data_IF_273864345115
#
_entry.id   IF_273864345115
#
_cell.length_a   1.000
_cell.length_b   1.000
_cell.length_c   1.000
_cell.angle_alpha   90.00
_cell.angle_beta   90.00
_cell.angle_gamma   90.00
#
_symmetry.space_group_name_H-M   'P 1'
#
loop_
_entity.id
_entity.type
_entity.pdbx_description
1 polymer ?
#
# COMPACT_ATOMS: atom_id res chain seq x y z
N UNK A 1 -20.73 32.59 -13.99
CA UNK A 1 -21.50 32.19 -13.10
C UNK A 1 -22.82 30.33 -13.21
N UNK A 2 -22.95 30.37 -13.95
CA UNK A 2 -23.90 29.64 -14.71
C UNK A 2 -23.05 28.65 -15.22
N UNK A 3 -21.90 28.22 -15.64
CA UNK A 3 -21.09 27.63 -15.67
C UNK A 3 -20.76 26.87 -14.32
N UNK A 4 -20.51 27.40 -13.80
CA UNK A 4 -20.04 26.98 -11.89
C UNK A 4 -20.88 26.42 -11.22
N UNK A 5 -22.15 26.54 -11.31
CA UNK A 5 -23.45 25.67 -11.06
C UNK A 5 -23.49 24.39 -11.85
N UNK A 6 -23.11 24.51 -13.23
CA UNK A 6 -23.40 23.27 -13.56
C UNK A 6 -22.50 22.10 -13.11
N UNK A 7 -20.95 22.33 -13.08
CA UNK A 7 -20.48 21.26 -12.48
C UNK A 7 -20.39 20.98 -11.09
N UNK A 8 -20.93 22.04 -10.19
CA UNK A 8 -21.41 22.09 -8.71
C UNK A 8 -22.52 21.11 -9.05
N UNK A 9 -23.57 20.82 -9.48
CA UNK A 9 -24.81 20.76 -9.67
C UNK A 9 -24.21 19.21 -10.32
N UNK A 10 -23.74 18.98 -11.27
CA UNK A 10 -23.20 17.01 -11.45
C UNK A 10 -22.55 16.77 -10.35
N UNK A 11 -21.84 16.96 -9.44
CA UNK A 11 -20.96 16.72 -8.08
C UNK A 11 -21.60 16.52 -6.96
N UNK A 12 -23.37 17.41 -6.97
CA UNK A 12 -23.97 17.29 -5.86
C UNK A 12 -25.43 16.59 -6.36
N UNK A 13 -25.52 16.35 -7.56
CA UNK A 13 -26.22 14.75 -7.65
C UNK A 13 -26.14 13.82 -7.07
N UNK A 14 -24.23 13.23 -7.42
CA UNK A 14 -23.68 11.56 -6.85
C UNK A 14 -23.77 11.49 -5.43
N UNK A 15 -24.11 13.02 -4.86
CA UNK A 15 -23.88 13.07 -3.04
C UNK A 15 -25.07 12.91 -2.61
N UNK A 16 -26.92 12.96 -3.58
CA UNK A 16 -28.09 13.15 -2.93
C UNK A 16 -28.61 11.74 -2.94
N UNK A 17 -28.09 10.58 -4.48
CA UNK A 17 -28.63 9.70 -4.16
C UNK A 17 -28.20 8.29 -3.35
N UNK A 18 -28.05 8.73 -1.93
CA UNK A 18 -27.40 7.94 -0.95
C UNK A 18 -28.83 7.00 -0.95
N UNK A 19 -28.97 6.06 -0.72
CA UNK A 19 -29.94 5.17 0.28
C UNK A 19 -29.24 5.24 1.43
N UNK A 20 -29.49 5.95 2.66
CA UNK A 20 -29.12 5.67 4.07
C UNK A 20 -29.85 4.63 4.52
N UNK A 21 -28.91 3.84 5.65
CA UNK A 21 -29.62 3.09 6.36
C UNK A 21 -29.81 3.72 7.77
N UNK A 22 -31.34 3.84 8.42
CA UNK A 22 -31.25 4.40 9.27
C UNK A 22 -31.02 3.74 10.92
N UNK A 23 -30.20 4.89 11.93
CA UNK A 23 -30.09 4.53 12.77
C UNK A 23 -30.87 3.61 13.56
N UNK A 24 -31.00 2.28 14.62
CA UNK A 24 -31.84 1.90 15.01
C UNK A 24 -31.56 1.86 16.80
N UNK A 25 -32.87 2.15 17.82
CA UNK A 25 -32.53 2.83 18.52
C UNK A 25 -32.68 1.41 19.98
N UNK A 26 -32.06 1.65 20.92
CA UNK A 26 -31.33 1.45 22.50
C UNK A 26 -32.25 0.13 22.79
N UNK A 27 -31.18 -0.94 22.93
CA UNK A 27 -32.26 -2.20 23.73
C UNK A 27 -30.93 -3.18 23.65
N UNK A 28 -30.80 -4.14 24.62
CA UNK A 28 -29.76 -4.73 25.23
C UNK A 28 -29.74 -5.91 24.70
N UNK A 29 -28.55 -6.97 24.75
CA UNK A 29 -28.48 -8.24 24.72
C UNK A 29 -28.17 -9.23 24.12
N UNK A 30 -26.75 -10.55 23.91
CA UNK A 30 -25.90 -10.44 24.51
C UNK A 30 -24.68 -10.82 24.38
N UNK A 31 -23.48 -11.03 24.33
CA UNK A 31 -22.17 -11.50 24.03
C UNK A 31 -21.68 -12.64 23.62
N UNK A 32 -20.79 -12.08 22.45
CA UNK A 32 -19.76 -13.20 22.15
C UNK A 32 -18.53 -12.21 22.02
N UNK A 33 -17.75 -11.71 22.88
CA UNK A 33 -16.77 -10.98 22.43
C UNK A 33 -15.42 -12.07 22.00
N UNK A 34 -14.91 -12.34 20.22
CA UNK A 34 -13.73 -12.45 20.76
C UNK A 34 -12.90 -11.29 20.51
N UNK A 35 -12.38 -10.76 21.44
CA UNK A 35 -11.58 -9.62 21.23
C UNK A 35 -10.42 -10.07 20.54
N UNK A 36 -10.46 -8.73 18.99
CA UNK A 36 -9.72 -8.15 18.67
C UNK A 36 -9.11 -7.19 19.67
N UNK A 37 -7.78 -7.41 20.48
CA UNK A 37 -7.48 -6.66 21.05
C UNK A 37 -6.46 -5.29 20.40
N UNK A 38 -7.02 -4.23 20.09
CA UNK A 38 -6.64 -2.70 19.57
C UNK A 38 -4.95 -3.04 19.30
N UNK A 39 -4.40 -3.23 18.84
CA UNK A 39 -2.77 -2.52 19.29
C UNK A 39 -2.51 -1.27 19.55
N UNK A 40 -2.13 -1.25 20.77
CA UNK A 40 -1.81 -0.20 21.27
C UNK A 40 -0.36 0.38 20.28
N UNK A 41 -0.10 1.62 19.77
CA UNK A 41 1.51 2.32 19.33
C UNK A 41 2.08 2.21 20.17
N UNK A 42 3.08 1.80 19.20
CA UNK A 42 4.33 1.57 20.19
C UNK A 42 5.06 2.88 19.83
N UNK A 43 5.73 3.76 20.92
CA UNK A 43 6.27 4.62 20.16
C UNK A 43 7.49 4.61 19.06
N UNK A 44 7.18 5.27 18.16
CA UNK A 44 7.67 6.19 16.90
C UNK A 44 8.89 6.93 17.34
N UNK A 45 9.94 6.59 17.23
CA UNK A 45 10.95 8.10 17.55
C UNK A 45 11.36 8.10 15.56
N UNK A 46 11.30 9.32 15.02
CA UNK A 46 11.70 9.52 13.54
C UNK A 46 13.23 10.14 13.33
N UNK A 47 14.54 9.94 14.34
CA UNK A 47 15.83 9.96 13.63
C UNK A 47 16.80 10.39 15.06
N UNK A 48 17.62 9.45 14.38
CA UNK A 48 19.27 9.20 15.48
C UNK A 48 19.12 11.06 15.82
N UNK A 49 18.82 11.14 17.13
CA UNK A 49 19.46 12.64 17.65
C UNK A 49 20.58 11.94 18.70
N UNK A 50 21.33 12.84 18.83
CA UNK A 50 22.37 12.92 19.88
C UNK A 50 21.67 12.62 21.22
N UNK A 51 21.46 11.86 21.98
CA UNK A 51 20.23 12.21 23.44
C UNK A 51 20.76 12.89 24.25
N UNK A 52 20.82 14.48 24.02
CA UNK A 52 21.36 15.25 25.04
C UNK A 52 19.91 14.92 26.36
N UNK A 53 20.50 14.85 27.37
CA UNK A 53 19.65 14.97 28.83
C UNK A 53 19.46 16.46 29.07
N UNK A 54 17.94 16.54 28.62
CA UNK A 54 17.17 17.77 28.69
C UNK A 54 16.65 17.40 30.36
N UNK A 55 17.37 18.82 31.39
CA UNK A 55 16.80 19.48 32.25
C UNK A 55 15.23 19.56 32.09
N UNK A 56 14.27 18.85 32.16
CA UNK A 56 13.16 19.14 32.45
C UNK A 56 11.55 19.09 32.00
N UNK A 57 10.98 18.27 32.65
CA UNK A 57 9.31 17.61 32.60
C UNK A 57 8.69 16.68 31.41
N UNK A 58 8.37 15.64 31.99
CA UNK A 58 6.95 15.23 32.12
C UNK A 58 6.59 13.94 30.84
N UNK A 59 7.27 13.63 30.08
CA UNK A 59 7.46 12.35 29.05
C UNK A 59 9.26 12.25 28.68
N UNK A 60 9.51 10.92 29.56
CA UNK A 60 11.20 11.15 29.12
C UNK A 60 11.08 9.39 28.55
N UNK A 61 11.32 9.18 27.10
CA UNK A 61 11.36 8.19 26.91
C UNK A 61 12.64 6.82 27.47
N UNK A 62 13.59 7.82 28.50
CA UNK A 62 14.58 7.54 28.90
C UNK A 62 14.18 6.40 30.27
N UNK A 63 13.07 7.23 31.06
CA UNK A 63 12.31 7.02 32.00
C UNK A 63 11.89 5.49 32.21
N UNK A 64 11.05 4.82 30.77
CA UNK A 64 10.78 3.51 30.80
C UNK A 64 11.09 2.71 30.08
N UNK A 65 11.60 2.71 28.83
CA UNK A 65 12.10 1.81 28.04
C UNK A 65 13.48 1.37 27.97
N UNK A 66 13.40 0.09 27.98
CA UNK A 66 15.02 -0.61 28.22
C UNK A 66 15.74 -0.83 26.94
N UNK A 67 15.14 -1.02 25.91
CA UNK A 67 15.61 -1.13 24.37
C UNK A 67 15.17 -0.54 23.44
N UNK A 68 15.80 -0.67 22.31
CA UNK A 68 15.17 -0.03 20.63
C UNK A 68 15.97 -0.77 19.94
N UNK A 69 15.65 -0.89 19.06
CA UNK A 69 16.00 -1.00 17.30
C UNK A 69 15.64 -0.22 16.08
N UNK A 70 16.17 -0.08 15.04
CA UNK A 70 16.12 0.51 13.38
C UNK A 70 15.90 -0.21 12.33
N UNK A 71 14.77 -0.16 12.21
CA UNK A 71 14.81 -0.77 10.50
C UNK A 71 14.22 0.11 9.41
N UNK A 72 14.91 0.30 8.42
CA UNK A 72 14.77 1.69 7.00
C UNK A 72 14.21 2.81 7.82
N UNK A 73 15.25 3.23 9.14
CA UNK A 73 14.65 4.65 9.66
C UNK A 73 13.58 4.88 10.84
N UNK A 74 12.96 3.45 10.70
CA UNK A 74 12.03 3.85 11.95
C UNK A 74 12.06 2.87 13.35
N UNK A 75 12.51 3.91 14.36
CA UNK A 75 12.86 3.64 15.25
C UNK A 75 11.97 2.56 16.10
N UNK A 76 12.01 1.69 16.56
CA UNK A 76 11.24 0.92 18.05
C UNK A 76 11.50 1.09 19.03
N UNK A 77 10.92 1.15 19.94
CA UNK A 77 11.69 1.16 21.50
C UNK A 77 10.49 0.24 22.08
N UNK A 78 10.98 -0.45 23.41
CA UNK A 78 9.81 -0.80 24.33
C UNK A 78 10.28 -1.79 25.66
N UNK A 79 9.21 -1.45 26.45
CA UNK A 79 9.72 -1.81 27.77
C UNK A 79 10.01 -3.47 28.39
N UNK A 80 10.15 -3.79 27.26
CA UNK A 80 10.45 -5.99 27.46
C UNK A 80 9.05 -6.58 27.06
N UNK A 81 9.37 -7.58 27.46
CA UNK A 81 8.50 -9.08 26.51
C UNK A 81 7.05 -9.12 26.69
N UNK A 82 6.11 -8.42 27.39
CA UNK A 82 4.91 -8.09 27.89
C UNK A 82 4.20 -7.03 27.32
N UNK A 83 4.66 -6.30 26.53
CA UNK A 83 4.34 -5.33 25.71
C UNK A 83 4.01 -5.04 23.93
N UNK A 84 5.03 -6.46 23.38
CA UNK A 84 5.29 -6.44 21.92
C UNK A 84 4.12 -7.06 21.15
N UNK A 85 3.55 -6.24 20.64
CA UNK A 85 2.01 -6.89 19.64
C UNK A 85 2.55 -8.03 18.90
N UNK A 86 1.89 -8.98 18.59
CA UNK A 86 1.79 -10.24 17.92
C UNK A 86 2.80 -10.35 16.45
N UNK A 87 3.87 -9.41 16.22
CA UNK A 87 4.57 -9.01 14.89
C UNK A 87 3.97 -7.92 14.51
N UNK A 88 5.85 -7.31 14.26
CA UNK A 88 5.87 -5.93 13.93
C UNK A 88 5.81 -5.76 12.56
N UNK A 89 4.87 -4.99 11.91
CA UNK A 89 4.72 -4.60 10.38
C UNK A 89 5.48 -3.12 10.08
N UNK A 90 6.38 -3.64 8.74
CA UNK A 90 7.05 -2.28 8.46
C UNK A 90 6.76 -1.73 7.26
N UNK A 91 6.11 -0.45 7.30
CA UNK A 91 5.25 -0.48 5.39
C UNK A 91 6.07 0.19 4.53
N UNK A 92 8.02 -0.63 4.31
CA UNK A 92 8.41 -0.95 3.17
C UNK A 92 8.87 -2.01 3.45
N UNK A 93 8.47 -3.26 4.01
CA UNK A 93 8.55 -4.11 3.62
C UNK A 93 7.08 -5.68 4.06
N UNK A 94 7.51 -6.71 3.59
CA UNK A 94 6.03 -7.82 3.72
C UNK A 94 6.91 -8.57 4.75
N UNK A 95 7.81 -8.67 5.55
CA UNK A 95 8.29 -9.11 6.32
C UNK A 95 7.54 -8.66 7.70
N UNK A 96 6.88 -10.26 8.42
CA UNK A 96 6.46 -9.45 9.82
C UNK A 96 7.80 -9.98 11.16
N UNK A 97 8.34 -8.97 12.02
CA UNK A 97 9.31 -8.79 12.70
C UNK A 97 8.80 -9.14 13.95
N UNK A 98 9.28 -10.49 13.95
CA UNK A 98 9.22 -10.86 16.36
C UNK A 98 10.30 -10.37 16.84
N UNK A 99 10.17 -9.87 17.62
CA UNK A 99 11.40 -9.37 18.72
C UNK A 99 11.07 -9.54 20.05
N UNK A 100 12.13 -10.47 21.02
CA UNK A 100 12.35 -10.67 22.60
C UNK A 100 13.53 -9.96 22.76
N UNK A 101 13.46 -9.39 24.07
CA UNK A 101 14.74 -8.89 24.46
C UNK A 101 14.79 -9.32 26.17
N UNK A 102 15.63 -10.09 26.73
CA UNK A 102 15.15 -10.71 28.08
C UNK A 102 16.99 -10.25 28.73
N UNK A 103 17.23 -10.43 29.54
CA UNK A 103 18.19 -10.71 30.68
C UNK A 103 19.05 -11.52 30.37
N UNK A 104 20.26 -11.14 29.94
CA UNK A 104 21.56 -12.20 30.23
C UNK A 104 21.34 -13.14 31.40
N UNK A 105 21.68 -14.28 30.97
CA UNK A 105 21.57 -15.65 31.68
C UNK A 105 22.91 -16.29 31.59
N UNK A 106 23.47 -17.10 32.32
CA UNK A 106 25.08 -17.58 32.20
C UNK A 106 24.97 -18.87 31.29
N UNK A 107 23.66 -19.54 31.29
CA UNK A 107 23.38 -20.66 30.33
C UNK A 107 23.07 -19.88 28.51
N UNK A 108 23.05 -18.45 28.57
CA UNK A 108 22.61 -18.46 26.99
C UNK A 108 23.82 -17.94 26.10
N UNK A 109 25.17 -18.10 27.17
CA UNK A 109 26.53 -18.41 26.29
C UNK A 109 26.57 -19.86 25.73
N UNK A 110 25.72 -20.62 26.50
CA UNK A 110 25.99 -21.68 25.58
C UNK A 110 25.30 -22.38 24.36
N UNK A 111 24.40 -21.05 24.09
CA UNK A 111 24.23 -21.15 22.33
C UNK A 111 25.25 -20.77 21.32
N UNK A 112 26.53 -20.15 22.16
CA UNK A 112 27.02 -19.92 21.50
C UNK A 112 28.39 -19.73 21.82
N UNK A 113 29.09 -20.26 22.41
CA UNK A 113 30.36 -20.57 22.93
C UNK A 113 30.56 -21.77 21.87
N UNK A 114 30.26 -22.93 21.70
CA UNK A 114 30.32 -23.84 20.31
C UNK A 114 29.33 -24.00 19.11
N UNK A 115 28.84 -22.20 18.36
CA UNK A 115 28.30 -21.64 17.52
C UNK A 115 28.45 -22.86 16.51
N UNK A 116 29.65 -23.85 16.07
CA UNK A 116 29.17 -25.02 15.24
C UNK A 116 28.27 -25.82 15.23
N UNK A 117 28.58 -26.40 16.68
CA UNK A 117 27.85 -27.57 17.60
C UNK A 117 25.88 -27.08 17.40
N UNK A 118 26.03 -25.59 18.05
CA UNK A 118 24.32 -25.25 18.08
C UNK A 118 23.88 -25.09 16.26
N UNK A 119 25.07 -25.08 15.52
CA UNK A 119 24.46 -24.87 13.96
C UNK A 119 23.90 -26.91 13.32
N UNK A 120 24.81 -27.32 14.34
CA UNK A 120 24.10 -29.19 14.50
C UNK A 120 22.60 -29.34 14.45
N UNK A 121 23.08 -28.86 16.15
CA UNK A 121 21.27 -28.66 16.86
C UNK A 121 20.17 -27.99 16.47
N UNK A 122 20.55 -26.97 15.74
CA UNK A 122 19.18 -26.10 15.20
C UNK A 122 19.13 -26.79 13.85
N UNK A 123 19.98 -27.54 13.04
CA UNK A 123 19.88 -28.28 12.05
C UNK A 123 18.68 -29.28 12.33
N UNK A 124 19.14 -29.95 13.61
CA UNK A 124 18.17 -31.35 13.74
C UNK A 124 17.27 -30.68 14.33
N UNK A 125 16.84 -29.42 14.72
CA UNK A 125 15.56 -29.10 15.54
C UNK A 125 14.75 -28.97 14.34
N UNK A 126 15.15 -28.04 13.75
CA UNK A 126 14.25 -27.77 12.37
C UNK A 126 13.68 -28.99 11.78
N UNK A 127 14.13 -30.18 11.56
CA UNK A 127 13.95 -31.39 10.75
C UNK A 127 13.12 -31.84 11.52
N UNK A 128 13.24 -31.92 13.01
CA UNK A 128 12.42 -32.67 13.61
C UNK A 128 10.85 -31.86 13.72
N UNK A 129 10.76 -30.37 13.69
CA UNK A 129 9.64 -29.36 13.40
C UNK A 129 9.13 -29.77 11.98
N UNK A 130 9.94 -29.03 10.81
CA UNK A 130 9.22 -29.01 9.96
C UNK A 130 9.25 -30.11 8.85
N UNK A 131 10.15 -31.70 9.38
CA UNK A 131 10.23 -32.35 8.33
C UNK A 131 10.45 -32.34 6.94
N UNK A 132 10.06 -32.57 6.00
CA UNK A 132 9.91 -32.58 4.68
C UNK A 132 9.58 -31.47 4.15
N UNK A 133 8.81 -30.12 4.95
CA UNK A 133 8.75 -29.14 4.54
C UNK A 133 9.87 -28.45 4.52
N UNK A 134 11.20 -28.87 5.43
CA UNK A 134 12.31 -27.85 5.51
C UNK A 134 13.20 -28.23 3.74
N UNK A 135 12.98 -26.61 3.56
CA UNK A 135 13.94 -26.32 2.01
C UNK A 135 15.56 -26.13 2.10
N UNK A 136 15.57 -25.45 2.79
CA UNK A 136 17.22 -24.95 2.89
C UNK A 136 17.42 -24.49 4.35
N UNK A 137 18.59 -24.41 4.77
CA UNK A 137 18.76 -24.05 6.13
C UNK A 137 20.41 -23.36 6.22
N UNK A 138 20.85 -22.42 6.47
CA UNK A 138 21.97 -21.81 6.58
C UNK A 138 22.42 -20.85 7.92
N UNK A 139 23.77 -20.85 8.28
CA UNK A 139 23.86 -20.00 9.00
C UNK A 139 25.25 -19.12 8.95
N UNK A 140 25.39 -18.01 9.70
CA UNK A 140 26.90 -17.21 9.51
C UNK A 140 26.92 -16.35 10.94
N UNK A 141 27.93 -15.40 10.83
CA UNK A 141 27.92 -14.32 12.31
C UNK A 141 28.17 -13.28 11.57
N UNK A 142 27.96 -12.01 11.94
CA UNK A 142 28.25 -10.37 11.34
C UNK A 142 28.40 -9.66 12.55
N UNK A 143 29.51 -9.29 12.66
CA UNK A 143 29.85 -8.34 13.81
C UNK A 143 29.24 -6.60 13.50
N UNK A 144 28.50 -6.41 14.64
CA UNK A 144 27.46 -4.81 14.75
C UNK A 144 28.23 -4.44 15.62
N UNK A 145 28.46 -3.48 16.15
CA UNK A 145 28.83 -2.60 17.51
C UNK A 145 29.36 -2.77 18.48
N UNK A 146 30.37 -3.79 18.14
CA UNK A 146 31.16 -4.74 18.96
C UNK A 146 31.05 -6.14 19.38
N UNK A 147 29.37 -6.37 19.11
CA UNK A 147 29.04 -7.67 19.60
C UNK A 147 28.57 -8.19 17.94
N UNK A 148 28.61 -9.84 18.35
CA UNK A 148 28.58 -10.63 16.98
C UNK A 148 27.04 -10.65 17.41
N UNK A 149 26.17 -10.91 15.96
CA UNK A 149 25.23 -11.55 15.42
C UNK A 149 25.17 -12.79 14.79
N UNK A 150 24.40 -13.59 15.27
CA UNK A 150 24.16 -14.93 15.25
C UNK A 150 23.23 -15.33 14.48
N UNK A 151 23.07 -15.46 13.21
CA UNK A 151 22.13 -15.67 12.29
C UNK A 151 22.13 -16.98 11.56
N UNK A 152 20.79 -17.19 11.80
CA UNK A 152 19.88 -18.19 11.04
C UNK A 152 18.93 -17.88 9.75
N UNK A 153 19.09 -18.39 8.91
CA UNK A 153 18.17 -18.23 7.45
C UNK A 153 17.94 -19.76 7.40
N UNK A 154 16.82 -19.41 6.84
CA UNK A 154 16.01 -20.94 6.62
C UNK A 154 14.17 -20.58 6.02
N UNK A 155 14.61 -21.49 4.73
CA UNK A 155 13.16 -21.64 3.76
C UNK A 155 12.43 -23.11 4.27
N UNK A 156 11.08 -22.95 4.33
CA UNK A 156 10.41 -24.06 4.11
C UNK A 156 9.00 -24.21 3.02
N UNK A 157 8.90 -24.99 2.61
CA UNK A 157 7.59 -25.34 1.87
C UNK A 157 6.42 -25.66 2.64
N UNK A 158 5.55 -25.25 2.77
CA UNK A 158 4.17 -25.58 3.88
C UNK A 158 3.06 -24.83 3.13
N UNK A 159 1.88 -26.05 2.49
CA UNK A 159 0.74 -26.19 2.00
C UNK A 159 0.67 -25.86 0.63
N UNK A 160 2.60 -25.47 0.03
CA UNK A 160 2.36 -25.41 -1.23
C UNK A 160 2.75 -23.58 -1.21
N UNK A 161 3.00 -22.99 -0.08
CA UNK A 161 3.59 -21.95 0.17
C UNK A 161 5.28 -21.87 0.54
N UNK A 162 6.23 -21.49 -0.23
CA UNK A 162 7.51 -20.94 0.43
C UNK A 162 7.65 -19.89 1.43
N UNK A 163 8.37 -20.12 2.41
CA UNK A 163 8.19 -19.39 3.36
C UNK A 163 9.60 -18.94 3.99
N UNK A 164 10.33 -17.86 3.81
CA UNK A 164 11.87 -17.55 4.22
C UNK A 164 11.71 -17.04 5.72
N UNK A 165 12.94 -17.12 6.64
CA UNK A 165 12.79 -16.93 7.94
C UNK A 165 14.12 -16.56 8.12
N UNK A 166 14.33 -15.48 8.84
CA UNK A 166 15.76 -14.91 9.50
C UNK A 166 15.89 -14.34 10.48
N UNK A 167 16.38 -15.63 11.30
CA UNK A 167 16.47 -15.43 12.70
C UNK A 167 17.89 -14.67 13.52
N UNK A 168 17.83 -13.62 14.26
CA UNK A 168 19.13 -13.34 14.59
C UNK A 168 19.07 -13.40 15.83
N UNK A 169 20.24 -13.77 17.06
CA UNK A 169 20.52 -13.47 18.10
C UNK A 169 21.54 -12.76 18.56
N UNK A 170 21.12 -11.88 19.42
CA UNK A 170 22.68 -11.15 19.87
C UNK A 170 22.77 -11.21 22.03
N UNK A 171 23.72 -11.71 21.86
CA UNK A 171 24.38 -11.66 23.66
C UNK A 171 25.37 -10.73 23.83
N UNK A 172 24.71 -9.83 24.56
CA UNK A 172 25.66 -8.65 25.83
C UNK A 172 25.61 -9.44 26.89
N UNK A 173 26.42 -8.34 27.86
CA UNK A 173 26.53 -8.34 29.09
C UNK A 173 25.49 -8.63 29.86
N UNK A 174 24.33 -7.96 29.79
CA UNK A 174 23.27 -7.91 30.13
C UNK A 174 22.12 -8.13 29.61
N UNK A 175 22.19 -8.81 28.54
CA UNK A 175 20.52 -9.10 27.56
C UNK A 175 21.09 -10.26 26.69
N UNK A 176 20.03 -11.13 26.20
CA UNK A 176 19.70 -12.09 25.58
C UNK A 176 18.70 -11.28 24.51
N UNK A 177 18.86 -10.89 23.13
CA UNK A 177 17.98 -10.27 22.04
C UNK A 177 17.57 -11.61 20.88
N UNK A 178 16.42 -11.91 20.85
CA UNK A 178 16.24 -12.24 19.47
C UNK A 178 14.87 -11.57 18.41
N UNK A 179 15.77 -11.81 17.40
CA UNK A 179 14.70 -11.02 15.92
C UNK A 179 14.33 -11.79 14.96
N UNK A 180 13.26 -12.19 15.31
CA UNK A 180 12.89 -13.43 13.90
C UNK A 180 11.78 -12.59 12.97
N UNK A 181 12.40 -12.56 11.89
CA UNK A 181 11.62 -12.36 10.65
C UNK A 181 10.96 -13.35 9.46
N UNK A 182 9.61 -13.25 9.14
CA UNK A 182 9.01 -14.00 8.42
C UNK A 182 8.23 -13.22 7.57
N UNK A 183 8.68 -14.08 6.83
CA UNK A 183 8.22 -13.11 4.97
C UNK A 183 7.75 -14.59 3.89
N UNK A 184 6.47 -14.92 3.51
CA UNK A 184 6.57 -15.15 2.05
C UNK A 184 6.94 -15.28 0.84
N UNK A 185 7.58 -14.08 0.88
CA UNK A 185 7.41 -13.70 -0.44
C UNK A 185 9.37 -13.11 -0.96
N UNK A 186 10.42 -12.66 -0.18
CA UNK A 186 11.56 -12.23 0.05
C UNK A 186 12.35 -13.04 0.84
N UNK A 187 13.06 -13.15 0.87
CA UNK A 187 14.17 -13.78 1.61
C UNK A 187 15.16 -12.66 1.80
N UNK A 188 15.45 -11.68 0.79
CA UNK A 188 16.36 -10.99 1.06
C UNK A 188 15.67 -9.64 1.77
N UNK A 189 14.59 -9.48 1.56
CA UNK A 189 13.24 -8.74 2.74
C UNK A 189 13.57 -8.89 4.06
N UNK A 190 13.09 -10.09 3.82
CA UNK A 190 12.81 -10.91 5.43
C UNK A 190 14.60 -10.34 5.90
N UNK A 191 15.77 -10.77 5.56
CA UNK A 191 16.76 -11.11 6.09
C UNK A 191 17.31 -9.50 5.96
N UNK A 192 16.93 -8.26 5.46
CA UNK A 192 17.06 -7.07 6.01
C UNK A 192 16.72 -6.14 6.61
N UNK A 193 15.19 -6.75 7.26
CA UNK A 193 14.14 -6.08 8.39
C UNK A 193 15.31 -6.99 9.67
N UNK A 194 15.06 -8.15 9.35
CA UNK A 194 15.76 -9.20 10.84
C UNK A 194 17.31 -8.70 11.32
N UNK A 195 17.65 -8.92 9.80
CA UNK A 195 19.10 -8.28 10.55
C UNK A 195 19.79 -6.70 10.36
N UNK A 196 18.46 -5.63 10.31
CA UNK A 196 18.85 -4.57 10.05
C UNK A 196 18.58 -4.14 11.83
N UNK A 197 16.85 -4.78 11.83
CA UNK A 197 16.63 -4.69 13.36
C UNK A 197 17.57 -5.65 14.41
N UNK A 198 18.23 -6.22 14.56
CA UNK A 198 19.76 -6.89 15.29
C UNK A 198 20.82 -6.00 14.93
N UNK A 199 21.30 -5.60 14.09
CA UNK A 199 22.33 -4.65 14.38
C UNK A 199 22.30 -3.39 14.64
N UNK A 200 21.21 -2.75 14.38
CA UNK A 200 21.14 -1.67 14.70
C UNK A 200 20.49 -1.70 16.81
N UNK A 201 20.37 -2.90 17.19
CA UNK A 201 20.33 -3.14 18.47
C UNK A 201 20.58 -2.16 19.86
N UNK A 202 20.32 -1.80 20.72
CA UNK A 202 20.67 -0.60 21.62
C UNK A 202 20.09 -1.19 23.05
N UNK A 203 20.72 -1.07 23.91
CA UNK A 203 20.07 -0.50 25.41
C UNK A 203 20.17 0.58 25.73
N UNK A 204 18.50 1.07 26.24
CA UNK A 204 18.82 2.50 26.53
C UNK A 204 18.82 2.92 28.51
N UNK A 205 19.22 2.27 28.98
CA UNK A 205 19.77 2.20 30.33
C UNK A 205 18.64 2.17 31.75
N UNK A 206 18.11 1.53 31.47
CA UNK A 206 17.65 0.79 32.32
C UNK A 206 17.36 -0.57 32.53
N UNK A 207 17.86 -1.19 34.06
CA UNK A 207 17.96 -2.64 34.64
C UNK A 207 15.97 -3.22 34.29
N UNK A 208 15.73 -4.41 33.25
CA UNK A 208 14.81 -4.70 33.73
C UNK A 208 15.06 -5.76 34.42
N UNK A 209 14.93 -6.02 35.65
CA UNK A 209 14.69 -7.82 36.45
C UNK A 209 13.33 -8.07 35.90
N UNK A 210 13.34 -9.39 36.17
CA UNK A 210 12.14 -10.18 35.68
C UNK A 210 12.31 -11.78 35.71
N UNK A 211 11.62 -12.40 36.29
CA UNK A 211 11.71 -13.57 37.26
C UNK A 211 10.59 -14.55 35.58
N UNK A 212 11.80 -15.46 35.09
CA UNK A 212 10.92 -16.19 34.02
C UNK A 212 9.51 -16.89 34.07
N UNK A 213 8.45 -16.40 33.54
CA UNK A 213 7.14 -17.31 33.23
C UNK A 213 7.41 -18.64 32.11
N UNK A 214 7.60 -19.84 32.00
CA UNK A 214 7.28 -20.47 31.47
C UNK A 214 6.73 -20.41 30.08
N UNK A 215 7.48 -19.99 28.84
CA UNK A 215 6.67 -20.45 27.66
C UNK A 215 6.06 -21.37 26.77
N UNK A 216 4.95 -21.82 26.62
CA UNK A 216 4.01 -23.37 26.25
C UNK A 216 4.89 -24.24 25.97
N UNK A 217 5.73 -24.31 24.73
CA UNK A 217 6.15 -25.07 23.95
C UNK A 217 7.65 -25.04 24.04
N UNK A 218 8.39 -26.06 24.92
CA UNK A 218 9.57 -26.51 25.51
C UNK A 218 9.40 -27.73 24.92
N UNK A 219 8.87 -29.04 24.10
CA UNK A 219 9.04 -30.27 23.83
C UNK A 219 10.04 -30.45 23.07
N UNK A 220 11.52 -30.86 23.20
CA UNK A 220 12.52 -31.14 22.52
C UNK A 220 13.48 -29.95 22.02
N UNK A 221 13.04 -28.89 22.76
CA UNK A 221 13.95 -27.67 22.09
C UNK A 221 15.00 -27.92 23.55
N UNK A 222 16.35 -27.59 22.89
CA UNK A 222 17.37 -27.68 23.51
C UNK A 222 18.15 -26.68 24.37
N UNK A 223 17.58 -24.90 23.70
CA UNK A 223 17.84 -23.86 24.36
C UNK A 223 16.59 -23.10 25.14
N UNK A 224 16.16 -23.50 26.13
CA UNK A 224 15.21 -23.11 27.42
C UNK A 224 15.07 -21.77 27.61
N UNK A 225 15.53 -20.88 27.18
CA UNK A 225 16.22 -18.92 27.33
C UNK A 225 15.89 -19.02 25.81
N UNK A 226 15.73 -19.36 24.45
CA UNK A 226 15.22 -18.83 23.89
C UNK A 226 14.05 -19.00 22.88
N UNK A 227 13.38 -18.32 21.99
CA UNK A 227 12.30 -19.15 22.00
C UNK A 227 12.68 -20.11 20.58
N UNK A 228 11.76 -20.95 20.31
CA UNK A 228 12.12 -21.76 19.10
C UNK A 228 11.88 -21.25 17.69
N UNK A 229 12.48 -21.00 16.90
CA UNK A 229 11.72 -20.35 15.89
C UNK A 229 11.48 -20.87 15.07
N UNK A 230 11.55 -22.26 15.28
CA UNK A 230 10.45 -23.30 13.85
C UNK A 230 9.27 -23.38 14.54
N UNK A 231 8.81 -23.26 16.02
CA UNK A 231 7.57 -22.95 16.26
C UNK A 231 7.03 -21.91 16.35
N UNK A 232 7.47 -20.91 16.59
CA UNK A 232 6.73 -19.93 16.91
C UNK A 232 6.61 -19.18 15.58
N UNK A 233 7.32 -19.44 13.90
CA UNK A 233 6.76 -19.24 13.09
C UNK A 233 5.63 -19.97 12.57
N UNK A 234 5.14 -20.89 13.01
CA UNK A 234 4.39 -21.74 12.38
C UNK A 234 3.40 -21.09 12.19
N UNK A 235 3.21 -20.39 13.20
CA UNK A 235 1.62 -19.54 13.83
C UNK A 235 1.51 -18.38 12.75
N UNK A 236 2.17 -17.94 12.29
CA UNK A 236 2.51 -16.64 11.37
C UNK A 236 2.34 -17.55 9.74
N UNK A 237 2.97 -18.76 9.70
CA UNK A 237 2.37 -19.82 8.26
C UNK A 237 1.12 -20.19 8.28
N UNK A 238 0.23 -20.55 9.42
CA UNK A 238 -0.89 -21.52 9.32
C UNK A 238 -2.29 -20.26 9.69
N UNK A 239 -2.00 -19.21 10.39
CA UNK A 239 -3.03 -18.13 10.76
C UNK A 239 -3.16 -16.57 10.45
N UNK A 240 -1.68 -16.33 10.65
CA UNK A 240 -1.42 -14.95 9.96
C UNK A 240 -0.19 -14.39 8.78
N UNK A 241 -1.16 -15.05 7.57
CA UNK A 241 -0.48 -14.43 6.28
C UNK A 241 -0.24 -12.84 6.13
N UNK A 242 0.80 -12.65 5.95
CA UNK A 242 1.50 -11.02 6.05
C UNK A 242 0.89 -10.70 4.56
N UNK A 243 -0.34 -9.23 4.84
CA UNK A 243 -0.97 -8.95 3.50
C UNK A 243 -0.29 -9.11 1.97
N UNK A 244 -0.35 -9.63 1.10
CA UNK A 244 0.10 -10.04 -0.11
C UNK A 244 1.61 -8.48 -0.44
N UNK A 245 2.52 -8.73 -1.00
CA UNK A 245 3.48 -7.91 -0.98
C UNK A 245 2.93 -6.95 -2.51
N UNK A 246 3.37 -5.79 -2.80
CA UNK A 246 3.09 -5.43 -4.25
C UNK A 246 4.07 -6.57 -4.63
N UNK A 247 3.29 -6.92 -6.14
CA UNK A 247 3.67 -8.54 -6.95
C UNK A 247 5.35 -8.10 -7.44
N UNK A 248 5.65 -7.17 -7.78
CA UNK A 248 6.73 -6.75 -8.84
C UNK A 248 8.54 -5.83 -8.43
N UNK A 249 9.02 -6.19 -7.58
CA UNK A 249 10.22 -6.60 -7.65
C UNK A 249 10.74 -7.81 -8.80
N UNK A 250 10.87 -7.88 -9.92
CA UNK A 250 10.96 -9.14 -10.93
C UNK A 250 12.76 -7.91 -11.33
N UNK A 251 13.42 -9.07 -12.28
CA UNK A 251 14.46 -8.82 -12.68
C UNK A 251 14.16 -7.68 -14.04
N UNK A 252 13.03 -7.41 -14.69
CA UNK A 252 12.70 -6.18 -15.47
C UNK A 252 12.46 -4.82 -14.38
N UNK A 253 12.41 -4.94 -12.94
CA UNK A 253 12.31 -3.58 -12.36
C UNK A 253 13.52 -2.70 -12.54
N UNK A 254 13.01 -1.32 -12.62
CA UNK A 254 13.87 -0.49 -13.27
C UNK A 254 13.20 0.68 -12.40
N UNK A 255 14.46 1.78 -12.43
CA UNK A 255 14.02 3.13 -11.81
C UNK A 255 13.51 3.97 -13.09
N UNK A 256 12.41 4.44 -12.48
CA UNK A 256 11.47 5.49 -13.30
C UNK A 256 11.96 6.53 -13.79
N UNK A 257 12.12 6.54 -14.78
CA UNK A 257 12.43 8.30 -15.53
C UNK A 257 11.18 9.58 -15.98
N UNK A 258 10.97 9.64 -14.73
CA UNK A 258 9.95 10.44 -14.82
C UNK A 258 9.95 12.19 -16.31
N UNK A 259 9.06 11.85 -16.73
CA UNK A 259 9.18 13.27 -17.97
C UNK A 259 8.07 14.13 -17.47
N UNK A 260 7.54 14.45 -16.25
CA UNK A 260 6.79 16.04 -15.49
C UNK A 260 7.45 15.61 -14.18
N UNK A 261 8.09 16.95 -13.89
CA UNK A 261 8.32 17.01 -13.03
C UNK A 261 7.34 17.16 -11.71
N UNK A 262 6.04 17.72 -12.26
CA UNK A 262 4.86 17.85 -10.99
C UNK A 262 4.59 16.33 -11.09
N UNK A 263 4.65 15.18 -11.78
CA UNK A 263 3.69 13.87 -11.70
C UNK A 263 4.61 12.97 -10.73
N UNK A 264 6.08 13.70 -10.85
CA UNK A 264 7.16 13.58 -9.84
C UNK A 264 6.77 13.43 -8.58
N UNK A 265 6.83 14.64 -8.14
CA UNK A 265 6.25 15.18 -7.07
C UNK A 265 5.44 14.64 -6.10
N UNK A 266 4.27 14.80 -7.34
CA UNK A 266 3.15 13.89 -6.25
C UNK A 266 3.47 12.83 -5.88
N UNK A 267 3.76 11.94 -7.16
CA UNK A 267 4.14 10.53 -6.86
C UNK A 267 5.00 10.26 -5.82
N UNK A 268 6.31 10.65 -5.91
CA UNK A 268 7.18 10.81 -5.25
C UNK A 268 6.28 11.07 -3.40
N UNK A 269 5.13 12.00 -3.32
CA UNK A 269 4.41 12.73 -1.66
C UNK A 269 3.64 11.16 -1.62
N UNK A 270 3.40 10.73 -2.56
CA UNK A 270 2.31 9.58 -2.05
C UNK A 270 3.17 7.92 -1.94
N UNK A 271 4.38 8.14 -2.15
CA UNK A 271 4.88 6.86 -1.98
C UNK A 271 5.74 7.03 -0.45
N UNK A 272 6.11 8.54 -0.30
CA UNK A 272 6.70 8.64 1.10
C UNK A 272 8.34 8.57 0.56
N UNK A 273 8.66 8.82 -0.68
CA UNK A 273 9.73 8.50 -0.91
C UNK A 273 10.68 10.33 -1.50
N UNK A 274 11.23 11.00 -0.70
CA UNK A 274 11.83 12.33 -0.93
C UNK A 274 13.12 12.55 -1.81
N UNK A 275 13.55 11.64 -1.78
CA UNK A 275 15.18 10.90 -2.67
C UNK A 275 15.02 9.84 -2.52
N UNK A 276 15.91 9.46 -3.94
CA UNK A 276 16.56 8.40 -4.20
C UNK A 276 15.48 7.47 -5.42
N UNK A 277 15.73 6.92 -6.22
CA UNK A 277 15.13 6.43 -7.59
C UNK A 277 13.80 5.79 -6.73
N UNK A 278 12.72 6.18 -7.62
CA UNK A 278 11.64 5.77 -7.56
C UNK A 278 11.48 4.26 -8.62
N UNK A 279 11.37 3.12 -8.51
CA UNK A 279 11.29 2.05 -9.13
C UNK A 279 9.70 1.27 -9.63
N UNK A 280 9.54 1.16 -10.76
CA UNK A 280 8.53 0.63 -11.49
C UNK A 280 7.64 -0.20 -10.32
N UNK A 281 8.14 -0.93 -9.38
CA UNK A 281 8.27 -2.06 -8.37
C UNK A 281 7.31 -1.14 -7.43
N UNK A 282 7.67 0.06 -7.37
CA UNK A 282 6.97 0.73 -6.25
C UNK A 282 5.35 1.20 -6.64
N UNK A 283 4.44 1.68 -8.13
CA UNK A 283 3.98 1.86 -8.39
C UNK A 283 2.60 0.41 -8.99
N UNK A 284 3.50 -0.54 -8.88
CA UNK A 284 2.51 -2.03 -8.92
C UNK A 284 1.47 -2.40 -8.18
N UNK A 285 1.41 -2.24 -7.08
CA UNK A 285 0.70 -2.28 -6.23
C UNK A 285 -1.06 -1.57 -6.23
N UNK A 286 -0.96 -0.43 -7.00
CA UNK A 286 -1.85 0.53 -6.71
C UNK A 286 -2.85 0.68 -8.95
N UNK A 287 -3.95 -0.22 -8.34
CA UNK A 287 -4.66 0.08 -9.39
C UNK A 287 -5.60 1.52 -9.62
N UNK A 288 -5.12 1.92 -8.72
CA UNK A 288 -5.89 3.51 -8.83
C UNK A 288 -5.12 4.85 -8.69
N UNK A 289 -5.15 5.83 -9.29
CA UNK A 289 -4.15 7.25 -9.46
C UNK A 289 -5.29 8.17 -9.28
N UNK A 290 -5.46 8.85 -8.43
CA UNK A 290 -6.12 9.96 -8.10
C UNK A 290 -5.56 11.86 -8.44
N UNK A 291 -5.99 12.56 -9.21
CA UNK A 291 -5.12 13.75 -9.15
C UNK A 291 -6.09 14.77 -9.14
N UNK A 292 -6.35 15.77 -8.48
CA UNK A 292 -7.08 17.10 -8.88
C UNK A 292 -6.55 17.93 -8.44
N UNK A 293 -6.18 19.00 -9.23
CA UNK A 293 -5.33 20.47 -9.35
C UNK A 293 -6.02 21.35 -9.54
N UNK A 294 -7.91 21.21 -9.70
CA UNK A 294 -8.14 22.23 -10.22
C UNK A 294 -8.70 23.61 -8.95
N UNK A 295 -8.41 22.97 -7.70
CA UNK A 295 -8.56 23.67 -6.39
C UNK A 295 -7.84 25.07 -5.85
N UNK A 296 -6.89 25.09 -6.98
CA UNK A 296 -5.96 26.68 -6.76
C UNK A 296 -4.94 26.32 -6.12
N UNK A 297 -4.72 26.39 -4.38
CA UNK A 297 -3.87 26.66 -3.68
C UNK A 297 -3.26 24.64 -3.35
N UNK A 298 -4.01 23.93 -3.83
CA UNK A 298 -3.92 22.38 -4.05
C UNK A 298 -3.82 21.61 -4.80
N UNK A 299 -3.30 20.31 -4.58
CA UNK A 299 -3.44 19.69 -5.16
C UNK A 299 -4.21 18.10 -4.55
N UNK A 300 -5.37 17.40 -4.61
CA UNK A 300 -5.93 16.17 -4.13
C UNK A 300 -5.52 15.31 -4.75
N UNK A 301 -4.61 14.34 -4.14
CA UNK A 301 -3.92 13.39 -4.60
C UNK A 301 -4.17 11.85 -3.70
N UNK A 302 -3.65 10.99 -4.51
CA UNK A 302 -4.31 9.38 -4.03
C UNK A 302 -3.65 8.40 -4.69
N UNK A 303 -3.32 7.33 -4.42
CA UNK A 303 -2.86 5.87 -4.68
C UNK A 303 -3.18 4.97 -3.86
N UNK A 304 -4.46 4.00 -4.62
CA UNK A 304 -4.95 3.09 -3.56
C UNK A 304 -6.26 4.11 -2.93
N UNK A 305 -6.38 3.22 -1.57
CA UNK A 305 -7.04 4.43 -0.35
C UNK A 305 -6.30 5.26 0.32
N UNK A 306 -5.16 5.19 0.04
CA UNK A 306 -4.29 6.44 -0.25
C UNK A 306 -4.44 7.79 -0.38
N UNK A 307 -4.72 8.71 0.28
CA UNK A 307 -5.60 10.43 -0.30
C UNK A 307 -4.61 11.52 0.56
N UNK A 308 -4.17 12.60 -0.17
CA UNK A 308 -3.38 13.42 0.73
C UNK A 308 -3.70 14.89 -0.36
N UNK A 309 -3.55 15.73 0.57
CA UNK A 309 -3.52 17.36 0.25
C UNK A 309 -1.93 17.94 -0.47
N UNK A 310 -1.92 18.25 -1.22
CA UNK A 310 -0.07 19.03 -1.63
C UNK A 310 -0.54 20.30 -1.83
N UNK A 311 0.28 21.22 -1.39
CA UNK A 311 0.06 22.88 -1.80
C UNK A 311 0.65 22.58 -3.44
N UNK A 312 -0.22 23.66 -3.93
CA UNK A 312 0.31 23.41 -5.66
C UNK A 312 1.28 23.92 -5.99
N UNK A 313 1.62 25.10 -4.88
CA UNK A 313 2.94 26.26 -5.45
C UNK A 313 4.40 25.38 -5.57
N UNK A 314 4.72 25.82 -6.72
CA UNK A 314 6.13 24.85 -7.57
C UNK A 314 5.73 23.75 -8.23
N UNK A 315 4.31 23.07 -8.24
CA UNK A 315 3.94 21.92 -8.78
C UNK A 315 2.88 22.31 -9.99
N UNK A 316 3.32 21.58 -11.41
CA UNK A 316 2.93 21.81 -12.30
C UNK A 316 3.03 20.31 -13.09
N UNK A 317 1.57 20.19 -13.37
CA UNK A 317 1.60 18.77 -14.35
C UNK A 317 0.93 19.12 -15.61
N UNK A 318 1.98 18.71 -16.57
CA UNK A 318 1.73 19.68 -17.96
C UNK A 318 1.67 17.96 -18.81
N UNK A 319 1.98 17.05 -18.47
CA UNK A 319 2.30 15.77 -19.32
C UNK A 319 1.29 14.64 -18.64
N UNK A 320 0.76 13.68 -19.17
CA UNK A 320 0.35 12.16 -18.45
C UNK A 320 1.36 11.47 -18.82
N UNK A 321 2.60 11.54 -19.70
CA UNK A 321 3.33 10.62 -20.13
C UNK A 321 3.89 9.74 -18.99
N UNK A 322 4.30 10.19 -17.99
CA UNK A 322 4.42 8.81 -16.94
C UNK A 322 2.98 8.38 -16.15
N UNK A 323 1.88 8.36 -16.47
CA UNK A 323 0.90 7.20 -16.85
C UNK A 323 1.19 5.89 -16.74
N UNK A 324 1.91 5.77 -18.03
CA UNK A 324 2.12 4.57 -18.46
C UNK A 324 3.09 3.48 -17.47
N UNK A 325 3.41 4.02 -16.22
CA UNK A 325 4.36 3.59 -15.56
C UNK A 325 3.45 2.64 -14.22
N UNK A 326 2.37 2.86 -14.72
CA UNK A 326 1.43 2.51 -13.59
C UNK A 326 0.67 1.22 -14.67
N UNK A 327 1.29 -0.11 -14.18
CA UNK A 327 0.92 -1.44 -14.94
C UNK A 327 0.02 -2.14 -14.67
N UNK A 328 -0.81 -1.52 -13.51
CA UNK A 328 -1.94 -2.56 -12.95
C UNK A 328 -2.99 -1.54 -13.02
N UNK A 329 -3.06 -0.26 -13.38
CA UNK A 329 -3.97 0.77 -13.39
C UNK A 329 -5.57 0.67 -14.36
N UNK A 330 -6.30 0.42 -12.90
CA UNK A 330 -7.92 -0.08 -13.51
C UNK A 330 -8.46 1.33 -13.48
N UNK A 331 -8.14 1.81 -12.52
CA UNK A 331 -8.97 3.43 -12.21
C UNK A 331 -8.19 4.56 -12.54
N UNK A 332 -8.31 5.64 -13.16
CA UNK A 332 -7.46 7.21 -12.95
C UNK A 332 -8.52 7.75 -12.81
N UNK A 333 -8.30 9.15 -12.22
CA UNK A 333 -8.73 10.53 -12.31
C UNK A 333 -7.81 11.40 -12.09
N UNK A 334 -7.55 12.05 -13.19
CA UNK A 334 -7.20 13.19 -13.89
C UNK A 334 -8.10 14.60 -13.62
N UNK A 335 -7.71 15.84 -13.13
CA UNK A 335 -8.27 17.02 -13.08
C UNK A 335 -7.46 18.07 -12.85
N UNK A 336 -7.16 18.46 -13.70
CA UNK A 336 -5.89 19.52 -13.78
C UNK A 336 -6.29 20.66 -15.33
N UNK A 337 -6.17 21.71 -15.32
CA UNK A 337 -6.41 22.73 -16.20
C UNK A 337 -6.51 22.92 -17.23
N UNK A 338 -5.11 21.98 -17.46
CA UNK A 338 -4.79 22.49 -19.02
C UNK A 338 -3.63 21.93 -19.34
N UNK A 339 -4.18 20.45 -19.31
CA UNK A 339 -3.85 19.06 -20.04
C UNK A 339 -4.88 18.92 -21.69
N UNK A 340 -3.93 19.33 -22.52
CA UNK A 340 -4.46 18.87 -23.68
C UNK A 340 -3.87 17.77 -24.70
N UNK A 341 -2.67 17.16 -24.50
CA UNK A 341 -1.66 15.52 -24.92
C UNK A 341 -2.92 14.76 -24.13
N UNK A 342 -3.74 14.05 -24.31
CA UNK A 342 -4.26 12.83 -23.81
C UNK A 342 -3.53 11.37 -24.51
N UNK A 343 -2.72 11.64 -25.49
CA UNK A 343 -2.47 10.60 -26.10
C UNK A 343 -1.58 9.80 -24.99
N UNK A 344 -0.94 9.36 -24.23
CA UNK A 344 0.01 8.69 -23.16
C UNK A 344 -1.67 7.89 -22.70
N UNK A 345 -2.50 8.34 -22.70
CA UNK A 345 -3.67 7.32 -22.09
C UNK A 345 -4.23 5.92 -23.19
N UNK A 346 -3.82 6.28 -24.26
CA UNK A 346 -4.27 5.16 -25.12
C UNK A 346 -3.37 3.84 -25.00
N UNK A 347 -2.47 4.27 -24.48
CA UNK A 347 -1.28 2.79 -24.05
C UNK A 347 -2.15 1.95 -23.20
N UNK A 348 -3.20 2.28 -21.94
CA UNK A 348 -3.46 2.02 -20.71
C UNK A 348 -5.48 1.06 -20.70
N UNK A 349 -4.57 -0.14 -21.89
CA UNK A 349 -5.50 -1.16 -22.38
C UNK A 349 -6.13 -1.22 -20.97
N UNK A 350 -5.66 -1.40 -19.97
CA UNK A 350 -6.72 -2.00 -18.52
C UNK A 350 -7.28 -1.69 -17.61
N UNK A 351 -7.99 -0.01 -18.16
CA UNK A 351 -8.71 0.97 -17.77
C UNK A 351 -10.25 0.47 -17.81
N UNK A 352 -10.66 0.47 -16.45
CA UNK A 352 -11.73 0.29 -16.20
C UNK A 352 -13.01 1.59 -16.11
N UNK A 353 -12.31 2.84 -15.06
CA UNK A 353 -12.65 4.26 -14.63
C UNK A 353 -11.67 5.10 -15.40
N UNK A 354 -12.06 5.86 -15.99
CA UNK A 354 -11.68 7.38 -16.54
C UNK A 354 -12.61 8.27 -16.23
N UNK A 355 -11.58 9.12 -15.51
CA UNK A 355 -12.71 10.72 -14.93
C UNK A 355 -11.29 11.48 -15.03
N UNK A 356 -11.90 12.74 -16.03
CA UNK A 356 -10.87 13.97 -16.69
C UNK A 356 -11.65 14.89 -16.87
N UNK A 357 -10.24 15.88 -16.29
CA UNK A 357 -11.48 17.59 -16.38
C UNK A 357 -10.36 17.90 -18.13
N UNK A 358 -10.79 17.97 -19.01
CA UNK A 358 -10.28 18.45 -20.39
C UNK A 358 -10.71 20.01 -20.70
N UNK A 359 -9.19 20.03 -21.89
CA UNK A 359 -9.26 21.34 -22.03
C UNK A 359 -10.08 21.52 -23.05
N UNK A 360 -10.54 22.74 -23.13
CA UNK A 360 -10.97 23.33 -24.35
C UNK A 360 -10.26 23.03 -25.48
N UNK A 361 -9.01 22.94 -25.49
CA UNK A 361 -7.67 22.65 -26.69
C UNK A 361 -7.97 21.43 -27.20
N UNK A 362 -8.80 20.40 -26.50
CA UNK A 362 -8.62 18.95 -27.34
C UNK A 362 -9.62 18.82 -28.65
N UNK A 363 -8.06 18.35 -29.25
CA UNK A 363 -9.00 18.30 -30.93
C UNK A 363 -9.65 17.04 -31.33
N UNK A 364 -9.25 16.11 -30.26
CA UNK A 364 -10.21 14.08 -30.81
C UNK A 364 -10.03 13.27 -29.18
N UNK A 365 -10.64 12.74 -29.65
CA UNK A 365 -11.13 11.69 -29.29
C UNK A 365 -10.17 10.39 -29.85
N UNK A 366 -9.17 10.27 -30.48
CA UNK A 366 -8.72 9.21 -30.65
C UNK A 366 -7.50 8.31 -29.68
N UNK A 367 -7.53 9.05 -28.72
CA UNK A 367 -6.62 8.33 -27.50
C UNK A 367 -7.61 7.38 -26.76
N UNK A 368 -8.42 7.39 -26.71
CA UNK A 368 -9.63 5.84 -26.52
C UNK A 368 -9.63 5.22 -27.16
N UNK A 369 -8.71 4.85 -28.21
CA UNK A 369 -8.94 3.69 -29.00
C UNK A 369 -8.37 2.83 -28.66
N UNK A 370 -8.75 1.44 -28.59
CA UNK A 370 -8.27 0.37 -28.00
C UNK A 370 -8.77 0.33 -26.68
N UNK A 371 -9.49 1.14 -25.77
CA UNK A 371 -9.60 1.04 -24.30
C UNK A 371 -11.09 0.33 -24.08
N UNK A 372 -10.85 -0.91 -24.90
CA UNK A 372 -12.56 -2.07 -25.01
C UNK A 372 -12.33 -2.44 -23.58
N UNK A 373 -12.01 -2.22 -22.73
CA UNK A 373 -12.07 -2.37 -20.93
C UNK A 373 -12.97 -1.50 -20.30
N UNK A 374 -12.61 -0.19 -21.00
CA UNK A 374 -13.60 0.88 -20.24
C UNK A 374 -15.23 0.64 -20.02
N UNK A 375 -15.80 0.77 -18.55
CA UNK A 375 -16.85 0.84 -18.11
C UNK A 375 -17.62 1.69 -17.69
N UNK A 376 -16.31 3.45 -17.86
CA UNK A 376 -16.96 4.27 -17.06
C UNK A 376 -16.22 5.32 -17.73
N UNK A 377 -16.73 6.23 -18.47
CA UNK A 377 -16.19 7.46 -18.38
C UNK A 377 -16.78 8.62 -18.23
N UNK A 378 -16.06 9.61 -17.53
CA UNK A 378 -16.59 10.97 -17.20
C UNK A 378 -15.58 11.68 -17.90
N UNK A 379 -16.08 13.34 -18.77
CA UNK A 379 -15.49 14.09 -19.04
C UNK A 379 -16.02 15.00 -18.90
N UNK A 380 -15.57 16.26 -18.10
CA UNK A 380 -15.95 17.48 -17.87
C UNK A 380 -14.83 18.69 -17.67
N UNK A 381 -15.34 19.67 -18.01
CA UNK A 381 -14.64 21.49 -17.94
C UNK A 381 -14.95 21.98 -17.78
N UNK A 382 -13.98 23.58 -17.36
CA UNK A 382 -15.03 25.07 -17.75
C UNK A 382 -14.78 25.57 -18.86
N UNK A 383 -14.40 25.01 -19.59
CA UNK A 383 -14.78 25.26 -21.14
C UNK A 383 -14.74 23.57 -22.36
N UNK A 384 -15.42 23.57 -22.99
CA UNK A 384 -15.71 22.72 -23.50
C UNK A 384 -14.94 22.25 -25.14
N UNK A 385 -14.00 21.27 -25.27
CA UNK A 385 -13.71 20.99 -26.71
C UNK A 385 -14.58 21.13 -27.64
N UNK A 386 -14.29 21.28 -29.05
CA UNK A 386 -15.15 21.73 -30.30
C UNK A 386 -14.90 20.38 -31.07
N UNK A 387 -15.19 18.94 -30.36
CA UNK A 387 -14.91 18.24 -31.01
C UNK A 387 -16.47 17.24 -31.75
N UNK A 388 -16.20 17.02 -33.11
CA UNK A 388 -17.76 16.34 -33.83
C UNK A 388 -17.73 15.18 -34.27
N UNK A 389 -16.06 14.19 -34.23
CA UNK A 389 -16.09 12.70 -34.44
C UNK A 389 -16.15 12.36 -33.25
N UNK A 390 -17.16 11.30 -32.76
CA UNK A 390 -16.90 10.33 -31.84
C UNK A 390 -17.70 8.84 -32.31
N UNK A 391 -17.16 8.46 -33.54
CA UNK A 391 -16.46 7.22 -34.13
C UNK A 391 -15.60 5.80 -33.28
N UNK A 392 -14.98 6.74 -32.00
CA UNK A 392 -14.23 5.91 -31.37
C UNK A 392 -15.06 5.34 -30.43
N UNK A 393 -16.44 5.72 -30.03
CA UNK A 393 -17.26 4.63 -29.01
C UNK A 393 -17.74 3.57 -29.99
N UNK A 394 -17.69 3.23 -31.08
CA UNK A 394 -17.75 2.42 -32.03
C UNK A 394 -17.26 1.15 -31.74
N UNK A 395 -17.56 -0.07 -30.77
CA UNK A 395 -17.07 -1.38 -30.32
C UNK A 395 -16.77 -1.06 -29.05
N UNK A 396 -16.90 0.12 -28.23
CA UNK A 396 -16.92 0.03 -26.73
C UNK A 396 -18.02 -0.71 -26.19
N UNK A 397 -17.45 -2.33 -25.88
CA UNK A 397 -18.72 -2.86 -26.06
C UNK A 397 -18.80 -3.04 -24.48
N UNK A 398 -17.82 -2.78 -23.88
CA UNK A 398 -17.91 -2.65 -21.98
C UNK A 398 -18.43 -1.10 -21.76
N UNK A 399 -18.54 0.03 -21.74
CA UNK A 399 -19.14 1.05 -21.27
C UNK A 399 -20.63 0.48 -20.76
N UNK A 400 -20.58 1.11 -19.62
CA UNK A 400 -22.16 1.01 -18.81
C UNK A 400 -22.38 2.73 -18.52
N UNK A 401 -21.47 3.39 -18.60
CA UNK A 401 -21.78 4.94 -17.77
C UNK A 401 -20.83 5.27 -18.64
N UNK A 402 -21.67 6.57 -19.47
CA UNK A 402 -20.61 7.40 -20.14
C UNK A 402 -21.57 8.88 -19.53
N UNK A 403 -20.35 9.88 -19.50
CA UNK A 403 -20.73 11.57 -18.86
C UNK A 403 -19.73 12.36 -19.84
N UNK A 404 -20.20 12.98 -20.94
CA UNK A 404 -19.51 13.51 -21.53
C UNK A 404 -20.50 15.11 -22.30
N UNK A 405 -18.89 16.22 -22.51
CA UNK A 405 -19.81 17.32 -22.73
C UNK A 405 -19.12 17.96 -24.20
N UNK A 406 -19.74 17.65 -25.31
CA UNK A 406 -19.07 18.23 -26.52
C UNK A 406 -20.51 18.42 -27.66
N UNK A 407 -20.71 20.18 -27.31
CA UNK A 407 -21.76 20.91 -27.79
C UNK A 407 -21.50 20.96 -29.47
N UNK A 408 -20.70 20.54 -30.26
CA UNK A 408 -20.54 20.78 -31.62
C UNK A 408 -21.21 19.36 -31.97
N UNK A 409 -21.44 17.94 -31.41
CA UNK A 409 -21.85 16.93 -31.99
C UNK A 409 -23.50 17.05 -32.25
N UNK A 410 -23.74 16.22 -33.31
CA UNK A 410 -25.07 16.43 -33.59
C UNK A 410 -25.95 14.98 -34.17
N UNK A 411 -24.74 14.62 -34.05
CA UNK A 411 -25.44 12.65 -34.15
C UNK A 411 -24.97 11.77 -32.99
N UNK A 412 -25.56 11.34 -31.75
CA UNK A 412 -25.09 10.98 -30.54
C UNK A 412 -25.82 8.97 -31.00
N UNK A 413 -26.12 8.70 -32.43
CA UNK A 413 -26.68 7.39 -32.12
C UNK A 413 -25.60 6.25 -32.18
N UNK A 414 -24.40 6.55 -32.26
CA UNK A 414 -23.31 5.66 -31.51
C UNK A 414 -23.55 5.26 -30.25
N UNK A 415 -24.53 5.92 -29.46
CA UNK A 415 -23.90 5.41 -27.99
C UNK A 415 -25.87 4.02 -27.95
N UNK A 416 -26.49 4.75 -28.87
CA UNK A 416 -27.13 3.49 -28.78
C UNK A 416 -26.94 1.81 -29.24
N UNK A 417 -26.17 1.97 -29.89
CA UNK A 417 -25.67 0.85 -30.50
C UNK A 417 -24.27 -0.07 -29.08
N UNK A 418 -24.26 0.22 -27.93
CA UNK A 418 -23.48 0.47 -27.37
C UNK A 418 -24.14 -0.54 -26.22
N UNK A 419 -23.82 -1.94 -26.75
CA UNK A 419 -24.80 -2.98 -25.94
C UNK A 419 -25.10 -3.26 -24.57
N UNK A 420 -24.04 -2.63 -23.11
CA UNK A 420 -24.41 -2.45 -21.69
C UNK A 420 -24.22 -0.96 -21.69
N UNK A 421 -24.49 -0.10 -22.39
CA UNK A 421 -24.79 1.27 -21.83
C UNK A 421 -25.78 1.84 -21.12
N UNK A 422 -25.69 1.63 -19.45
CA UNK A 422 -27.04 1.75 -19.07
C UNK A 422 -26.94 3.09 -18.78
N UNK A 423 -26.05 3.93 -18.28
CA UNK A 423 -26.00 6.04 -18.21
C UNK A 423 -25.72 6.60 -18.90
N UNK A 424 -26.23 7.11 -19.69
CA UNK A 424 -25.73 8.58 -20.85
C UNK A 424 -26.51 9.69 -20.34
N UNK A 425 -25.05 10.58 -20.46
CA UNK A 425 -25.57 11.97 -19.64
C UNK A 425 -24.58 12.74 -20.90
N UNK A 426 -25.04 13.66 -21.66
CA UNK A 426 -24.52 14.36 -22.24
C UNK A 426 -24.69 15.73 -23.52
N UNK A 427 -24.50 17.02 -22.99
CA UNK A 427 -24.43 18.25 -23.42
C UNK A 427 -23.33 18.08 -24.49
N UNK A 428 -24.82 18.64 -25.78
CA UNK A 428 -24.16 18.40 -27.17
C UNK A 428 -25.01 19.58 -27.68
N UNK A 429 -24.97 19.34 -29.14
CA UNK A 429 -25.62 20.59 -29.66
C UNK A 429 -27.43 20.58 -29.81
N UNK A 430 -27.93 21.69 -29.40
CA UNK A 430 -29.32 21.48 -29.25
C UNK A 430 -30.11 21.46 -30.39
N UNK A 431 -29.61 21.10 -31.76
CA UNK A 431 -30.00 20.03 -32.73
C UNK A 431 -30.04 18.57 -32.86
N UNK A 432 -29.29 18.16 -31.84
CA UNK A 432 -28.92 16.79 -32.32
C UNK A 432 -29.94 15.74 -32.02
N UNK A 433 -30.16 14.60 -32.81
CA UNK A 433 -31.11 13.69 -32.93
C UNK A 433 -31.10 12.78 -31.80
N UNK A 434 -32.00 12.78 -31.10
CA UNK A 434 -32.06 12.24 -29.41
C UNK A 434 -33.22 10.90 -29.70
N UNK A 435 -33.56 10.43 -30.97
CA UNK A 435 -34.49 9.14 -31.21
C UNK A 435 -33.34 8.23 -31.05
N UNK A 436 -32.73 8.05 -31.37
CA UNK A 436 -31.71 6.33 -31.58
C UNK A 436 -31.56 6.40 -29.96
N UNK A 437 -31.08 7.10 -29.24
CA UNK A 437 -30.72 6.98 -27.35
C UNK A 437 -31.86 6.62 -27.15
N UNK A 438 -32.70 7.28 -27.52
CA UNK A 438 -34.42 7.28 -25.93
C UNK A 438 -34.88 6.05 -26.72
N UNK A 439 -34.85 4.94 -27.86
CA UNK A 439 -35.34 4.21 -28.39
C UNK A 439 -34.49 2.56 -27.78
N UNK A 440 -33.39 3.25 -27.30
CA UNK A 440 -32.48 2.17 -26.86
C UNK A 440 -32.85 1.58 -25.90
N UNK A 441 -32.83 0.44 -25.63
CA UNK A 441 -34.09 -0.48 -24.32
C UNK A 441 -33.19 -0.39 -23.44
N UNK A 442 -31.13 -0.85 -23.28
CA UNK A 442 -30.78 -0.50 -22.85
C UNK A 442 -29.92 0.46 -21.65
N UNK A 443 -30.36 1.81 -22.18
CA UNK A 443 -29.94 3.18 -21.51
C UNK A 443 -31.68 3.24 -20.63
N UNK A 444 -30.89 2.98 -19.56
CA UNK A 444 -31.80 3.34 -18.28
C UNK A 444 -32.05 4.96 -17.75
N UNK A 445 -30.52 5.48 -17.89
CA UNK A 445 -30.40 6.86 -16.96
C UNK A 445 -30.09 7.15 -18.61
N UNK A 446 -31.28 8.80 -19.27
CA UNK A 446 -30.55 9.38 -19.97
C UNK A 446 -30.77 10.85 -19.66
N UNK A 447 -29.51 11.36 -19.87
CA UNK A 447 -29.81 13.25 -19.59
C UNK A 447 -29.42 13.54 -20.96
N UNK A 448 -29.92 14.18 -21.69
CA UNK A 448 -29.19 15.37 -22.58
C UNK A 448 -29.65 16.97 -22.75
N UNK A 449 -28.41 17.77 -22.58
CA UNK A 449 -28.45 18.88 -22.29
C UNK A 449 -28.87 19.57 -20.80
N UNK A 450 -28.41 19.10 -19.83
CA UNK A 450 -29.41 18.86 -18.56
C UNK A 450 -30.78 18.34 -18.30
N UNK A 451 -31.38 17.82 -19.36
CA UNK A 451 -33.23 17.81 -19.38
C UNK A 451 -32.97 16.59 -18.95
N UNK A 452 -33.58 16.00 -17.82
CA UNK A 452 -33.89 13.89 -17.74
C UNK A 452 -35.09 13.70 -19.26
N UNK A 453 -34.27 12.84 -19.97
CA UNK A 453 -35.43 12.38 -21.19
C UNK A 453 -36.20 10.85 -20.23
N UNK A 454 -37.18 10.93 -20.26
CA UNK A 454 -38.16 9.78 -19.61
C UNK A 454 -38.60 8.74 -20.58
#
# INVERSE_FOLDING_TARGET
MLAKLTAVTMGMVLSLNGVEPALPPEGRLPERTRKQESCEWVPVMKEDQKIARPMGSSYDIMQEDAYGFNVSGQWTTGPGPDGIPWGIWFAKSDAVLLVDVRPAVTEGFLFVEEWKDTQIELERTARENLGTELDSIRFYTRESGGDLIYAMEYSCIREGQRWYVTACYRFGDSYIGEFIGVNPYSATDCREVTVGAASSFRELGKSSKREGTDSPDKNGWPYPFLHNPFAITTYYMDEEIPPAPSGERRADDYEIKWKDEGMETILRALLGKKSGPVMSSDLDRYESLYIVGWLGDFYRVGLGDHMMEIPAEGIAIRSLEDVKEFRNLTSLTVQVRDLSDLSPLASLEGLTYLNLLVSPKLSTLDWLQGMTGLEELMMWGESYPEIKDIRVFEGMESLTSVMIILPSITDISVFAGLPKLETLWINCNKNADITPVKEADQIKSLMVNTEEIR
#
